data_IF_169050812393
#
_entry.id   IF_169050812393
#
_cell.length_a   1.000
_cell.length_b   1.000
_cell.length_c   1.000
_cell.angle_alpha   90.00
_cell.angle_beta   90.00
_cell.angle_gamma   90.00
#
_symmetry.space_group_name_H-M   'P 1'
#
loop_
_entity.id
_entity.type
_entity.pdbx_description
1 polymer ?
#
# COMPACT_ATOMS: atom_id res chain seq x y z
N UNK A 1 16.73 32.71 -8.53
CA UNK A 1 16.72 31.01 -8.84
C UNK A 1 15.88 30.22 -7.97
N UNK A 2 15.15 29.72 -8.65
CA UNK A 2 14.28 28.70 -7.74
C UNK A 2 14.93 27.60 -7.26
N UNK A 3 14.60 27.87 -5.90
CA UNK A 3 14.83 26.88 -5.03
C UNK A 3 13.11 26.25 -4.43
N UNK A 4 12.73 25.31 -5.39
CA UNK A 4 11.80 24.62 -4.88
C UNK A 4 12.35 23.59 -4.36
N UNK A 5 12.04 23.53 -2.79
CA UNK A 5 12.33 21.62 -1.63
C UNK A 5 10.89 21.70 -2.39
N UNK A 6 11.55 20.12 -3.40
CA UNK A 6 10.53 19.55 -3.95
C UNK A 6 10.66 18.38 -2.85
N UNK A 7 9.57 17.83 -2.11
CA UNK A 7 9.75 17.19 -1.06
C UNK A 7 10.84 15.81 -1.47
N UNK A 8 11.76 15.89 -0.28
CA UNK A 8 12.79 14.96 -0.76
C UNK A 8 12.25 13.35 -0.69
N UNK A 9 11.40 12.55 -1.75
CA UNK A 9 11.36 11.41 -1.50
C UNK A 9 12.09 10.20 -1.68
N UNK A 10 12.57 9.86 -0.47
CA UNK A 10 13.65 8.94 0.54
C UNK A 10 13.64 7.49 -0.57
N UNK A 11 14.97 7.81 -1.26
CA UNK A 11 15.59 6.44 -1.79
C UNK A 11 15.64 5.69 -0.92
N UNK A 12 14.82 4.81 -0.62
CA UNK A 12 15.30 3.88 0.91
C UNK A 12 15.00 2.78 -0.34
N UNK A 13 16.37 2.28 -0.08
CA UNK A 13 16.77 0.53 -0.54
C UNK A 13 15.73 -0.06 -0.21
N UNK A 14 15.34 -1.10 -1.44
CA UNK A 14 15.02 -2.46 -1.20
C UNK A 14 15.07 -3.40 -0.13
N UNK A 15 13.56 -2.87 0.79
CA UNK A 15 13.02 -4.17 1.70
C UNK A 15 11.68 -3.84 2.46
N UNK A 16 10.88 -2.84 1.99
CA UNK A 16 9.21 -2.70 2.62
C UNK A 16 8.17 -2.73 1.51
N UNK A 17 8.41 -4.02 0.59
CA UNK A 17 7.55 -4.04 -0.29
C UNK A 17 6.10 -4.48 0.19
N UNK A 18 6.17 -5.00 1.38
CA UNK A 18 4.76 -5.88 1.92
C UNK A 18 4.36 -4.51 2.52
N UNK A 19 4.83 -3.56 2.91
CA UNK A 19 4.24 -2.69 3.51
C UNK A 19 3.21 -1.37 2.42
N UNK A 20 3.83 -1.61 1.20
CA UNK A 20 3.69 -0.62 0.48
C UNK A 20 2.29 -0.83 -0.01
N UNK A 21 2.17 -2.66 -0.69
CA UNK A 21 1.18 -3.14 -1.50
C UNK A 21 -0.31 -3.21 0.06
N UNK A 22 0.41 -3.01 1.67
CA UNK A 22 -0.49 -3.16 2.42
C UNK A 22 -1.12 -1.29 2.64
N UNK A 23 -0.38 -0.85 2.27
CA UNK A 23 -1.08 0.94 2.37
C UNK A 23 -1.80 1.26 1.16
N UNK A 24 -1.55 0.72 -0.42
CA UNK A 24 -2.37 0.88 -1.89
C UNK A 24 -3.26 0.07 -1.04
N UNK A 25 -3.06 -1.59 -0.58
CA UNK A 25 -4.52 -1.98 -0.37
C UNK A 25 -5.38 -1.33 0.68
N UNK A 26 -5.53 -0.85 1.26
CA UNK A 26 -5.77 0.17 2.87
C UNK A 26 -6.90 1.03 1.80
N UNK A 27 -5.70 1.99 1.13
CA UNK A 27 -6.47 3.00 0.22
C UNK A 27 -7.63 2.41 -0.44
N UNK A 28 -7.40 1.80 -1.26
CA UNK A 28 -8.42 1.26 -2.21
C UNK A 28 -9.93 0.79 -1.41
N UNK A 29 -9.32 -0.29 -0.59
CA UNK A 29 -10.56 -0.79 0.72
C UNK A 29 -10.86 0.37 0.87
N UNK A 30 -10.38 1.09 1.70
CA UNK A 30 -11.04 2.56 2.53
C UNK A 30 -12.14 3.49 1.82
N UNK A 31 -11.74 3.20 -0.01
CA UNK A 31 -12.75 3.87 -0.69
C UNK A 31 -14.02 3.14 -1.14
N UNK A 32 -13.76 1.92 -0.87
CA UNK A 32 -14.67 1.11 -1.35
C UNK A 32 -15.31 0.87 -0.64
N UNK A 33 -15.08 0.78 0.87
CA UNK A 33 -15.78 0.65 2.50
C UNK A 33 -16.23 1.98 2.76
N UNK A 34 -16.36 2.98 1.98
CA UNK A 34 -16.60 4.21 2.24
C UNK A 34 -17.99 4.43 1.11
N UNK A 35 -17.87 3.50 -0.03
CA UNK A 35 -18.93 3.92 -0.89
C UNK A 35 -20.08 2.94 -0.68
N UNK A 36 -19.75 1.49 0.09
CA UNK A 36 -20.81 0.43 0.37
C UNK A 36 -21.25 1.13 2.01
N UNK A 37 -20.98 1.93 2.45
CA UNK A 37 -21.57 2.45 3.87
C UNK A 37 -20.86 1.59 5.26
N UNK A 38 -19.90 0.64 4.58
CA UNK A 38 -19.23 -0.17 5.77
C UNK A 38 -17.46 -0.04 5.53
N UNK A 39 -17.10 0.97 6.15
CA UNK A 39 -15.75 1.33 6.44
C UNK A 39 -14.70 0.05 6.77
N UNK A 40 -15.19 -0.55 8.09
CA UNK A 40 -14.42 -1.21 8.58
C UNK A 40 -14.49 -3.00 7.52
N UNK A 41 -15.56 -3.41 6.80
CA UNK A 41 -15.02 -4.36 5.47
C UNK A 41 -14.54 -3.79 4.43
N UNK A 42 -14.20 -2.62 4.33
CA UNK A 42 -13.62 -2.15 3.12
C UNK A 42 -11.71 -2.00 3.63
N UNK A 43 -11.88 -1.90 4.50
CA UNK A 43 -10.18 -1.60 5.20
C UNK A 43 -9.75 -3.05 5.50
N UNK A 44 -10.47 -3.89 6.21
CA UNK A 44 -10.61 -5.18 6.03
C UNK A 44 -10.12 -5.92 4.81
N UNK A 45 -10.72 -5.57 3.59
CA UNK A 45 -10.45 -6.66 2.71
C UNK A 45 -9.69 -5.70 1.61
N UNK A 46 -9.60 -4.75 1.89
CA UNK A 46 -8.06 -3.83 1.18
C UNK A 46 -6.74 -4.44 2.04
N UNK A 47 -6.86 -4.35 3.35
CA UNK A 47 -5.76 -4.64 4.22
C UNK A 47 -5.29 -6.41 3.85
N UNK A 48 -6.14 -7.09 3.61
CA UNK A 48 -5.98 -8.87 2.91
C UNK A 48 -5.18 -8.57 1.58
N UNK A 49 -5.78 -8.23 1.07
CA UNK A 49 -5.39 -7.95 -0.42
C UNK A 49 -4.06 -7.50 -0.63
N UNK A 50 -3.76 -6.32 0.04
CA UNK A 50 -2.79 -5.37 0.04
C UNK A 50 -1.57 -6.43 0.43
N UNK A 51 -1.90 -7.01 1.83
CA UNK A 51 -0.42 -7.88 2.17
C UNK A 51 -0.52 -9.30 1.50
N UNK A 52 -2.02 -9.84 0.98
CA UNK A 52 -1.33 -11.06 0.24
C UNK A 52 -0.66 -10.62 -1.08
N UNK A 53 -1.01 -9.70 -1.85
CA UNK A 53 0.01 -9.52 -3.08
C UNK A 53 1.60 -8.73 -2.44
N UNK A 54 1.52 -8.48 -1.44
CA UNK A 54 3.03 -8.07 -0.62
C UNK A 54 3.51 -9.15 -0.43
N UNK A 55 3.05 -10.52 0.00
CA UNK A 55 3.75 -11.45 0.10
C UNK A 55 4.06 -12.59 -0.75
N UNK A 56 2.87 -12.74 -2.01
CA UNK A 56 2.95 -13.58 -3.16
C UNK A 56 4.27 -12.73 -3.53
N UNK A 57 4.25 -11.82 -4.20
CA UNK A 57 5.34 -11.05 -4.83
C UNK A 57 7.14 -10.88 -4.21
N UNK A 58 6.53 -11.06 -2.36
CA UNK A 58 8.08 -11.22 -1.63
C UNK A 58 8.59 -12.31 -1.95
N UNK A 59 7.89 -13.42 -2.04
CA UNK A 59 7.84 -14.99 -2.39
C UNK A 59 8.85 -15.43 -3.50
N UNK A 60 7.92 -14.73 -4.70
CA UNK A 60 8.37 -14.67 -6.40
C UNK A 60 9.70 -13.92 -6.34
N UNK A 61 10.11 -13.19 -5.76
CA UNK A 61 11.59 -12.50 -5.42
C UNK A 61 12.88 -13.50 -5.04
N UNK A 62 11.75 -14.17 -4.05
CA UNK A 62 13.16 -14.97 -3.48
C UNK A 62 13.59 -16.87 -3.82
N UNK A 63 12.71 -17.03 -4.84
CA UNK A 63 12.62 -18.08 -5.56
C UNK A 63 13.37 -18.39 -7.03
#
# INVERSE_FOLDING_TARGET
MKNTEKPETKHGTKKRKIGFYIGIGTAIGAGIGAAIGNIGVGIGVGVAIGAGIGVALKRKRNG
#
